data_IF_099140094757
#
_entry.id   IF_099140094757
#
_cell.length_a   1.000
_cell.length_b   1.000
_cell.length_c   1.000
_cell.angle_alpha   90.00
_cell.angle_beta   90.00
_cell.angle_gamma   90.00
#
_symmetry.space_group_name_H-M   'P 1'
#
loop_
_entity.id
_entity.type
_entity.pdbx_description
1 polymer ?
#
# COMPACT_ATOMS: atom_id res chain seq x y z
N UNK A 1 -7.18 5.99 5.03
CA UNK A 1 -6.06 5.70 4.00
C UNK A 1 -6.60 6.01 2.59
N UNK A 2 -5.75 6.43 1.99
CA UNK A 2 -5.95 7.08 0.28
C UNK A 2 -6.49 5.64 -0.78
N UNK A 3 -7.62 6.01 -1.76
CA UNK A 3 -7.96 4.94 -2.68
C UNK A 3 -6.71 3.95 -2.90
N UNK A 4 -5.31 4.64 -3.24
CA UNK A 4 -4.51 3.51 -4.22
C UNK A 4 -3.78 2.97 -2.90
N UNK A 5 -3.47 3.44 -2.11
CA UNK A 5 -3.04 2.50 -0.95
C UNK A 5 -3.55 1.31 -0.36
N UNK A 6 -5.25 1.69 -0.24
CA UNK A 6 -5.88 0.35 -0.02
C UNK A 6 -5.82 -0.66 -1.23
N UNK A 7 -5.99 -0.10 -2.79
CA UNK A 7 -6.00 -0.77 -4.14
C UNK A 7 -4.48 -1.21 -3.84
N UNK A 8 -3.18 -0.65 -3.60
CA UNK A 8 -2.05 -1.66 -3.66
C UNK A 8 -2.06 -2.85 -2.62
N UNK A 9 -2.98 -2.34 -1.50
CA UNK A 9 -3.06 -3.19 0.09
C UNK A 9 -4.15 -5.08 -0.38
N UNK A 10 -4.95 -4.41 -1.11
CA UNK A 10 -5.85 -5.53 -1.66
C UNK A 10 -5.02 -6.26 -2.95
N UNK A 11 -4.57 -5.94 -3.07
CA UNK A 11 -3.90 -6.45 -4.72
C UNK A 11 -2.61 -7.69 -3.89
N UNK A 12 -1.83 -6.93 -3.25
CA UNK A 12 -0.77 -7.65 -2.30
C UNK A 12 -1.27 -8.69 -1.59
N UNK A 13 -2.59 -8.47 -0.93
CA UNK A 13 -3.50 -9.65 -0.37
C UNK A 13 -3.63 -10.65 -0.78
N UNK A 14 -4.37 -10.42 -2.14
CA UNK A 14 -4.70 -11.21 -2.97
C UNK A 14 -3.59 -12.23 -3.49
N UNK A 15 -2.48 -12.09 -3.94
CA UNK A 15 -1.65 -12.14 -4.34
C UNK A 15 -0.15 -13.29 -3.81
N UNK A 16 -0.60 -12.48 -2.47
CA UNK A 16 0.35 -12.92 -1.17
C UNK A 16 1.88 -12.13 -1.73
N UNK A 17 2.69 -12.23 -2.22
CA UNK A 17 3.85 -11.66 -2.56
C UNK A 17 4.03 -11.22 -4.08
N UNK A 18 4.31 -9.83 -4.30
CA UNK A 18 4.62 -9.10 -5.44
C UNK A 18 5.95 -9.24 -5.93
N UNK A 19 6.52 -8.59 -6.84
CA UNK A 19 8.24 -8.06 -7.06
C UNK A 19 7.55 -6.48 -6.55
N UNK A 20 8.65 -5.96 -6.26
CA UNK A 20 8.62 -4.53 -6.16
C UNK A 20 8.31 -3.59 -7.22
N UNK A 21 8.87 -3.88 -8.86
CA UNK A 21 8.59 -3.35 -9.76
C UNK A 21 7.06 -3.43 -10.16
N UNK A 22 6.26 -4.08 -9.56
CA UNK A 22 4.90 -4.35 -9.96
C UNK A 22 4.00 -3.45 -8.43
N UNK A 23 5.17 -3.36 -7.54
CA UNK A 23 4.24 -2.87 -6.62
C UNK A 23 4.42 -1.01 -6.71
N UNK A 24 5.44 -0.50 -7.37
CA UNK A 24 5.79 0.81 -7.73
C UNK A 24 5.01 1.39 -8.87
N UNK A 25 4.84 0.11 -9.63
CA UNK A 25 3.71 0.22 -10.81
C UNK A 25 2.31 0.38 -10.49
N UNK A 26 1.75 -0.23 -9.27
CA UNK A 26 0.30 0.09 -8.90
C UNK A 26 -0.11 0.98 -8.56
N UNK A 27 1.20 2.06 -7.61
CA UNK A 27 0.99 3.36 -7.25
C UNK A 27 1.14 4.33 -8.34
N UNK A 28 1.74 3.99 -9.55
CA UNK A 28 1.81 5.06 -10.29
C UNK A 28 2.31 4.12 -11.72
N UNK A 29 1.47 4.49 -12.75
CA UNK A 29 2.13 3.67 -14.62
C UNK A 29 2.93 4.14 -14.63
N UNK A 30 3.43 5.46 -14.57
CA UNK A 30 4.26 6.88 -15.13
C UNK A 30 4.80 7.70 -13.76
N UNK A 31 5.43 7.23 -12.81
CA UNK A 31 5.61 8.42 -11.62
C UNK A 31 7.16 9.17 -12.52
N UNK A 32 6.62 10.51 -12.45
CA UNK A 32 7.66 11.64 -12.90
C UNK A 32 8.33 11.67 -12.16
N UNK A 33 7.90 11.73 -10.58
CA UNK A 33 8.79 12.54 -9.28
C UNK A 33 7.97 11.37 -8.24
N UNK A 34 9.00 10.93 -6.91
CA UNK A 34 8.78 10.58 -5.69
C UNK A 34 7.42 10.96 -5.17
N UNK A 35 6.83 11.81 -5.43
CA UNK A 35 5.62 11.91 -4.48
C UNK A 35 4.80 10.68 -5.01
N UNK A 36 4.81 10.19 -6.31
CA UNK A 36 3.98 9.14 -6.68
C UNK A 36 4.06 8.13 -5.96
N UNK A 37 4.78 8.10 -5.57
CA UNK A 37 5.76 6.84 -4.88
C UNK A 37 5.14 6.86 -3.02
N UNK A 38 4.80 8.03 -2.73
CA UNK A 38 4.04 8.15 -1.26
C UNK A 38 2.93 7.14 -0.85
N UNK A 39 2.64 6.90 -1.53
CA UNK A 39 1.55 5.75 -0.91
C UNK A 39 1.78 4.46 -0.62
N UNK A 40 2.81 3.73 -1.87
CA UNK A 40 3.51 2.85 -1.27
C UNK A 40 4.45 2.88 -0.15
N UNK A 41 5.57 4.10 0.11
CA UNK A 41 6.01 4.08 0.93
C UNK A 41 5.23 4.38 2.43
N UNK A 42 4.40 4.68 2.87
CA UNK A 42 3.74 5.03 3.34
C UNK A 42 2.81 3.60 3.95
N UNK A 43 2.99 2.67 3.17
CA UNK A 43 2.03 1.07 2.97
C UNK A 43 3.61 0.66 4.18
N UNK A 44 4.60 0.82 3.67
CA UNK A 44 5.56 -0.08 3.95
C UNK A 44 6.09 0.97 5.39
N UNK A 45 6.28 2.04 5.37
CA UNK A 45 6.59 2.32 7.07
C UNK A 45 5.79 2.07 7.96
N UNK A 46 4.57 2.59 7.62
CA UNK A 46 3.49 1.65 9.02
C UNK A 46 3.07 0.51 8.73
N UNK A 47 4.21 -0.64 8.50
CA UNK A 47 3.80 -2.02 8.32
C UNK A 47 3.09 -2.78 8.10
N UNK A 48 1.77 -1.90 7.46
CA UNK A 48 0.61 -3.02 6.55
C UNK A 48 1.69 -3.66 5.36
N UNK A 49 2.63 -3.38 4.66
CA UNK A 49 3.31 -4.39 3.79
C UNK A 49 4.75 -4.50 4.39
N UNK A 50 5.70 -5.68 3.97
CA UNK A 50 6.99 -5.37 4.23
C UNK A 50 8.02 -5.57 2.82
N UNK A 51 8.83 -5.35 2.74
CA UNK A 51 9.89 -5.78 1.97
C UNK A 51 11.07 -6.77 1.95
N UNK A 52 11.49 -7.31 1.09
CA UNK A 52 13.02 -8.58 1.26
C UNK A 52 13.78 -7.54 0.83
N UNK A 53 14.31 -6.21 0.65
CA UNK A 53 15.25 -5.15 1.03
C UNK A 53 15.29 -4.66 2.14
N UNK A 54 15.96 -4.28 3.19
CA UNK A 54 16.06 -3.34 4.44
C UNK A 54 15.18 -2.26 3.69
N UNK A 55 14.50 -1.21 4.53
CA UNK A 55 13.62 -0.11 4.43
C UNK A 55 14.47 0.74 4.64
N UNK A 56 15.08 1.92 3.53
CA UNK A 56 15.97 2.51 3.76
C UNK A 56 15.77 3.59 4.84
N UNK A 57 16.72 3.76 5.82
CA UNK A 57 16.66 4.95 6.82
C UNK A 57 18.12 5.30 6.95
N UNK A 58 17.75 7.02 7.10
CA UNK A 58 18.83 7.80 6.87
C UNK A 58 18.64 8.76 8.37
N UNK A 59 19.85 8.72 9.26
CA UNK A 59 20.21 9.65 10.16
C UNK A 59 19.67 10.80 10.20
N UNK A 60 19.00 11.50 11.05
CA UNK A 60 18.18 12.74 10.36
C UNK A 60 16.59 12.65 9.86
N UNK A 61 16.41 11.53 9.58
CA UNK A 61 14.95 11.21 8.35
C UNK A 61 14.49 10.36 9.44
N UNK A 62 14.41 10.01 10.77
CA UNK A 62 13.34 9.42 11.84
C UNK A 62 12.20 10.03 11.53
N UNK A 63 11.67 11.19 11.36
CA UNK A 63 10.80 11.81 11.71
C UNK A 63 10.18 11.62 10.48
N UNK A 64 10.45 11.18 8.85
CA UNK A 64 9.53 11.01 7.76
C UNK A 64 10.52 10.35 6.61
N UNK A 65 9.75 8.79 7.63
CA UNK A 65 10.83 7.46 7.06
C UNK A 65 9.89 7.07 5.65
N UNK A 66 8.94 7.81 5.61
CA UNK A 66 8.06 7.48 4.18
C UNK A 66 8.58 8.70 3.02
N UNK A 67 9.08 9.67 3.32
CA UNK A 67 9.70 10.51 2.74
C UNK A 67 10.89 9.80 1.39
N UNK A 68 12.30 9.21 2.37
CA UNK A 68 13.12 8.59 2.11
C UNK A 68 12.54 7.07 1.46
N UNK A 69 11.68 6.43 2.03
CA UNK A 69 10.64 5.38 1.02
C UNK A 69 11.00 5.46 -0.32
N UNK A 70 9.95 6.68 -0.68
CA UNK A 70 9.40 7.30 -1.94
C UNK A 70 10.96 7.74 -2.77
N UNK A 71 11.71 8.58 -2.11
CA UNK A 71 13.04 8.59 -3.12
C UNK A 71 13.82 7.17 -2.84
N UNK A 72 13.87 6.33 -2.16
CA UNK A 72 14.43 4.70 -3.03
C UNK A 72 13.72 4.50 -4.03
N UNK A 73 11.96 3.76 -3.47
CA UNK A 73 11.02 3.59 -4.26
C UNK A 73 11.19 4.00 -5.69
N UNK A 74 11.46 5.49 -5.75
CA UNK A 74 11.61 6.32 -7.07
C UNK A 74 12.84 6.02 -8.27
N UNK A 75 14.13 6.55 -7.31
CA UNK A 75 15.09 5.53 -7.80
C UNK A 75 15.41 4.47 -8.32
N UNK A 76 14.23 3.47 -7.99
CA UNK A 76 14.55 1.87 -8.38
C UNK A 76 14.02 1.86 -10.14
N UNK A 77 13.39 3.09 -10.50
CA UNK A 77 12.75 3.42 -11.84
C UNK A 77 13.81 3.97 -12.54
N UNK A 78 14.97 5.15 -11.99
CA UNK A 78 15.92 5.50 -12.51
C UNK A 78 16.51 4.68 -13.47
N UNK A 79 17.36 5.00 -14.32
CA UNK A 79 18.62 4.48 -15.08
C UNK A 79 19.83 4.60 -14.51
N UNK A 80 20.71 3.77 -14.51
CA UNK A 80 21.84 3.31 -13.89
C UNK A 80 22.51 4.45 -14.69
N UNK A 81 23.96 5.48 -14.27
CA UNK A 81 24.68 6.41 -14.60
C UNK A 81 26.13 5.07 -15.22
N UNK A 82 26.90 5.33 -15.91
CA UNK A 82 27.52 5.00 -16.26
C UNK A 82 28.92 3.93 -15.49
N UNK A 83 28.84 4.65 -14.07
CA UNK A 83 29.51 3.81 -13.03
C UNK A 83 28.68 2.84 -12.49
N UNK A 84 27.55 2.05 -12.35
CA UNK A 84 26.21 1.61 -12.17
C UNK A 84 25.92 2.21 -10.64
N UNK A 85 25.72 3.63 -11.27
CA UNK A 85 25.53 4.24 -9.34
C UNK A 85 23.68 5.17 -9.90
N UNK A 86 22.50 5.04 -9.42
CA UNK A 86 21.49 6.11 -9.22
C UNK A 86 21.74 7.25 -8.25
N UNK A 87 21.48 8.23 -8.93
CA UNK A 87 21.75 9.67 -8.45
C UNK A 87 20.38 10.19 -8.57
N UNK A 88 19.71 10.79 -7.28
CA UNK A 88 18.48 11.17 -6.65
C UNK A 88 18.30 11.94 -5.89
N UNK A 89 18.55 13.91 -5.78
CA UNK A 89 17.90 14.90 -4.87
C UNK A 89 19.16 14.84 -3.95
N UNK A 90 20.70 14.69 -4.31
CA UNK A 90 21.48 13.90 -3.32
C UNK A 90 21.76 13.10 -2.69
N UNK A 91 20.92 12.11 -3.27
CA UNK A 91 21.38 10.62 -2.40
C UNK A 91 21.96 9.44 -3.56
N UNK A 92 22.81 8.72 -3.42
CA UNK A 92 23.32 7.74 -4.54
C UNK A 92 22.83 6.20 -4.46
N UNK A 93 22.63 5.65 -4.57
CA UNK A 93 22.71 3.92 -4.39
C UNK A 93 23.56 3.17 -5.47
N UNK A 94 24.32 2.40 -5.18
CA UNK A 94 24.84 1.29 -6.42
C UNK A 94 24.37 0.10 -6.05
N UNK A 95 24.48 -0.84 -7.11
CA UNK A 95 24.44 -2.11 -7.09
C UNK A 95 23.23 -3.08 -6.52
N UNK A 96 22.22 -1.83 -6.43
CA UNK A 96 20.75 -2.70 -6.40
C UNK A 96 20.17 -3.74 -7.44
N UNK A 97 19.94 -4.44 -7.58
CA UNK A 97 19.05 -5.12 -8.29
C UNK A 97 17.55 -5.86 -7.95
N UNK A 98 16.97 -4.62 -8.14
CA UNK A 98 15.13 -4.30 -7.44
C UNK A 98 14.74 -5.43 -8.47
N UNK A 99 15.06 -6.26 -9.47
CA UNK A 99 13.49 -6.71 -10.15
C UNK A 99 13.65 -8.37 -9.67
N UNK A 100 14.29 -8.52 -8.37
CA UNK A 100 14.08 -9.63 -7.68
C UNK A 100 13.54 -9.70 -6.56
N UNK A 101 13.04 -8.02 -6.24
CA UNK A 101 13.31 -8.03 -4.77
C UNK A 101 11.32 -7.98 -4.52
N UNK A 102 11.02 -8.61 -3.60
CA UNK A 102 9.74 -8.28 -3.22
C UNK A 102 8.57 -7.72 -2.06
N UNK A 103 7.74 -7.69 -2.58
CA UNK A 103 6.84 -7.44 -1.71
C UNK A 103 5.73 -8.05 -1.12
N UNK A 104 5.69 -8.12 0.09
CA UNK A 104 4.44 -8.99 0.89
C UNK A 104 3.79 -8.06 1.83
N UNK A 105 2.47 -8.42 1.93
CA UNK A 105 1.59 -7.99 2.87
C UNK A 105 2.22 -8.72 4.18
N UNK A 106 1.85 -7.79 5.55
CA UNK A 106 2.14 -8.07 6.84
C UNK A 106 1.22 -8.12 7.61
N UNK A 107 1.01 -8.59 8.82
CA UNK A 107 0.05 -9.11 9.78
C UNK A 107 -0.54 -7.51 9.97
N UNK A 108 -0.40 -6.66 10.00
CA UNK A 108 -1.06 -5.40 9.96
C UNK A 108 -1.81 -5.09 8.95
N UNK A 109 -1.26 -5.33 7.84
CA UNK A 109 -2.47 -5.37 6.53
C UNK A 109 -3.29 -6.27 6.48
N UNK A 110 -2.85 -7.36 6.89
CA UNK A 110 -4.25 -8.35 7.14
C UNK A 110 -5.25 -7.61 7.95
N UNK A 111 -4.85 -7.74 8.84
CA UNK A 111 -6.33 -7.33 10.18
C UNK A 111 -6.25 -5.82 9.39
N UNK A 112 -5.99 -5.06 9.11
CA UNK A 112 -6.90 -3.86 8.54
C UNK A 112 -8.01 -4.38 7.40
N UNK A 113 -7.26 -5.26 6.36
CA UNK A 113 -8.52 -6.03 5.58
C UNK A 113 -9.27 -6.35 5.63
N UNK A 114 -9.10 -7.21 7.12
CA UNK A 114 -10.28 -8.09 7.90
C UNK A 114 -11.58 -7.19 8.68
N UNK A 115 -10.33 -5.97 9.52
CA UNK A 115 -11.68 -5.26 9.81
C UNK A 115 -12.60 -4.28 8.90
N UNK A 116 -11.66 -4.00 7.83
CA UNK A 116 -12.76 -3.05 6.37
C UNK A 116 -14.08 -4.28 5.89
N UNK A 117 -13.32 -5.35 5.97
CA UNK A 117 -14.43 -6.49 5.14
C UNK A 117 -15.66 -6.57 6.63
N UNK A 118 -15.28 -6.72 8.10
CA UNK A 118 -16.35 -6.67 8.91
C UNK A 118 -17.07 -5.33 9.19
N UNK A 119 -16.43 -4.03 8.98
CA UNK A 119 -17.76 -3.24 9.09
C UNK A 119 -18.38 -3.34 7.85
N UNK A 120 -18.06 -3.46 6.55
CA UNK A 120 -19.05 -3.36 5.58
C UNK A 120 -19.95 -4.70 5.70
N UNK A 121 -19.89 -5.41 6.39
CA UNK A 121 -20.62 -7.19 6.21
C UNK A 121 -21.60 -6.28 7.85
N UNK A 122 -21.32 -5.90 8.52
CA UNK A 122 -22.16 -5.48 9.73
C UNK A 122 -23.10 -3.78 9.28
N UNK A 123 -22.57 -2.91 8.40
CA UNK A 123 -23.16 -2.11 7.74
C UNK A 123 -24.37 -2.87 6.91
N UNK A 124 -24.29 -4.03 6.19
CA UNK A 124 -25.35 -4.86 5.32
C UNK A 124 -25.91 -5.27 6.36
N UNK A 125 -25.92 -5.43 7.43
CA UNK A 125 -26.75 -6.86 8.21
C UNK A 125 -27.52 -5.77 8.87
N UNK A 126 -26.84 -4.68 9.62
CA UNK A 126 -27.75 -3.67 10.08
C UNK A 126 -29.05 -3.48 9.01
N UNK A 127 -28.71 -3.05 7.78
CA UNK A 127 -29.91 -2.25 6.87
C UNK A 127 -30.73 -3.15 6.28
N UNK A 128 -30.42 -4.97 6.65
CA UNK A 128 -31.43 -5.67 6.57
C UNK A 128 -32.12 -5.90 7.82
N UNK A 129 -31.74 -6.12 9.23
CA UNK A 129 -32.25 -5.86 10.28
C UNK A 129 -33.06 -4.76 10.19
N UNK A 130 -32.95 -3.14 9.54
CA UNK A 130 -33.87 -2.18 9.93
C UNK A 130 -34.80 -2.49 9.01
N UNK A 131 -34.47 -2.92 7.63
CA UNK A 131 -35.47 -3.30 6.79
C UNK A 131 -36.73 -4.52 7.17
N UNK A 132 -36.31 -5.60 7.67
CA UNK A 132 -36.99 -6.71 8.03
C UNK A 132 -37.94 -5.87 9.08
N UNK A 133 -37.52 -5.45 10.07
CA UNK A 133 -37.66 -4.62 11.36
C UNK A 133 -39.11 -3.32 10.60
N UNK A 134 -39.06 -3.23 9.35
CA UNK A 134 -39.94 -2.15 8.98
C UNK A 134 -41.33 -2.85 8.46
N UNK A 135 -41.12 -4.06 7.85
CA UNK A 135 -41.88 -4.61 6.69
C UNK A 135 -42.64 -5.64 7.74
N UNK A 136 -41.96 -5.92 8.55
CA UNK A 136 -42.98 -6.82 9.51
C UNK A 136 -44.35 -6.18 10.33
N UNK A 137 -44.34 -4.75 10.90
CA UNK A 137 -45.61 -3.74 10.93
C UNK A 137 -46.10 -3.21 10.27
N UNK A 138 -45.48 -3.05 8.48
CA UNK A 138 -46.33 -2.86 7.71
C UNK A 138 -47.31 -4.00 7.15
N UNK A 139 -46.49 -5.49 7.32
CA UNK A 139 -47.89 -6.49 6.95
C UNK A 139 -48.73 -6.93 7.85
N UNK A 140 -48.22 -6.54 9.16
CA UNK A 140 -49.49 -6.64 9.73
C UNK A 140 -50.71 -5.83 10.44
N UNK A 141 -50.34 -4.42 9.64
CA UNK A 141 -51.36 -3.26 9.15
C UNK A 141 -52.42 -3.23 8.00
N UNK A 142 -51.87 -4.56 6.89
CA UNK A 142 -52.71 -4.77 5.63
C UNK A 142 -53.64 -5.63 6.16
N UNK A 143 -53.45 -6.61 7.30
CA UNK A 143 -54.10 -7.95 7.56
C UNK A 143 -55.46 -7.21 8.48
#
# INVERSE_FOLDING_TARGET
>A
MRRVSLKILKYIAKHGEISLKEAVNLSSKKPKIHKEQYALALLISDEFIGMSVPFPTMKGTEKMPELMGAYFLHMNRLEEDKNGEVKYEGITQSGANFDKEKVFIRSKGFLYLDELRQKRNDIIISFFVGFLSALIPFLLMKI
#
